data_IF_393955763598
#
_entry.id   IF_393955763598
#
_cell.length_a   1.000
_cell.length_b   1.000
_cell.length_c   1.000
_cell.angle_alpha   90.00
_cell.angle_beta   90.00
_cell.angle_gamma   90.00
#
_symmetry.space_group_name_H-M   'P 1'
#
loop_
_entity.id
_entity.type
_entity.pdbx_description
1 polymer ?
#
# COMPACT_ATOMS: atom_id res chain seq x y z
N UNK A 1 15.01 -7.19 3.43
CA UNK A 1 13.86 -6.62 4.85
C UNK A 1 12.48 -6.40 4.28
N UNK A 2 12.03 -7.77 4.39
CA UNK A 2 10.01 -7.56 3.76
C UNK A 2 9.23 -7.28 5.19
N UNK A 3 8.84 -6.16 5.19
CA UNK A 3 8.51 -5.65 6.93
C UNK A 3 6.64 -5.59 7.14
N UNK A 4 6.44 -5.83 5.78
CA UNK A 4 4.77 -5.09 5.58
C UNK A 4 4.07 -6.26 5.82
N UNK A 5 4.62 -7.33 5.97
CA UNK A 5 3.57 -8.91 6.04
C UNK A 5 3.00 -8.44 7.21
N UNK A 6 3.32 -7.91 8.23
CA UNK A 6 2.21 -7.93 9.54
C UNK A 6 1.47 -7.05 9.53
N UNK A 7 1.08 -6.57 8.10
CA UNK A 7 -0.35 -5.28 8.05
C UNK A 7 -0.95 -6.28 7.40
N UNK A 8 -2.37 -5.99 7.85
CA UNK A 8 -3.53 -6.19 7.84
C UNK A 8 -3.88 -6.06 6.08
N UNK A 9 -4.65 -6.24 4.98
CA UNK A 9 -4.85 -6.15 3.99
C UNK A 9 -5.52 -4.76 3.83
N UNK A 10 -6.32 -4.61 5.06
CA UNK A 10 -7.47 -3.48 5.31
C UNK A 10 -6.10 -1.86 5.70
N UNK A 11 -5.19 -2.25 6.46
CA UNK A 11 -4.45 -1.26 7.23
C UNK A 11 -2.81 -0.78 5.84
N UNK A 12 -2.81 -1.76 5.11
CA UNK A 12 -2.19 -1.09 3.73
C UNK A 12 -2.67 -0.65 2.55
N UNK A 13 -3.94 -0.66 2.83
CA UNK A 13 -4.69 0.30 1.39
C UNK A 13 -4.91 1.49 2.53
N UNK A 14 -5.29 1.24 3.37
CA UNK A 14 -5.03 2.96 4.51
C UNK A 14 -3.71 3.76 4.42
N UNK A 15 -2.88 2.58 4.21
CA UNK A 15 -1.31 3.08 4.70
C UNK A 15 -1.40 3.60 2.89
N UNK A 16 -1.52 3.56 1.80
CA UNK A 16 -1.30 3.74 0.74
C UNK A 16 -2.28 4.80 0.13
N UNK A 17 -3.76 4.82 0.64
CA UNK A 17 -3.99 6.09 0.59
C UNK A 17 -3.66 7.00 1.09
N UNK A 18 -3.37 7.03 2.39
CA UNK A 18 -2.91 7.87 3.10
C UNK A 18 -1.35 8.90 2.94
N UNK A 19 -0.81 7.67 2.06
CA UNK A 19 0.43 8.04 1.72
C UNK A 19 0.64 9.21 0.72
N UNK A 20 -0.41 8.48 -0.37
CA UNK A 20 -0.74 9.92 -1.40
C UNK A 20 -1.35 10.75 -1.49
N UNK A 21 -2.29 10.83 -0.36
CA UNK A 21 -2.74 12.19 -0.16
C UNK A 21 -1.69 13.21 0.82
N UNK A 22 -0.63 12.63 1.19
CA UNK A 22 0.11 13.10 1.92
C UNK A 22 1.57 13.37 1.58
N UNK A 23 1.44 12.96 -0.15
CA UNK A 23 2.89 13.44 -0.78
C UNK A 23 3.71 12.64 -0.39
N UNK A 24 3.69 11.59 0.61
CA UNK A 24 4.75 10.84 1.42
C UNK A 24 5.88 10.77 0.05
N UNK A 25 6.97 10.26 0.23
CA UNK A 25 8.14 9.92 -0.79
C UNK A 25 7.73 8.80 -1.72
N UNK A 26 8.09 8.93 -3.05
CA UNK A 26 7.80 8.45 -4.02
C UNK A 26 8.29 6.69 -3.67
N UNK A 27 9.17 6.41 -3.33
CA UNK A 27 9.48 5.19 -2.88
C UNK A 27 9.01 4.28 -1.77
N UNK A 28 8.49 5.33 -1.07
CA UNK A 28 7.45 4.72 -0.08
C UNK A 28 6.26 4.05 0.00
N UNK A 29 5.88 5.00 -1.41
CA UNK A 29 4.20 5.05 -2.63
C UNK A 29 4.57 3.49 -2.89
N UNK A 30 5.68 3.59 -3.70
CA UNK A 30 6.20 2.23 -4.90
C UNK A 30 6.18 0.87 -3.75
N UNK A 31 6.91 1.33 -2.35
CA UNK A 31 6.94 0.03 -1.63
C UNK A 31 5.45 -0.47 -1.35
N UNK A 32 4.51 0.20 -1.15
CA UNK A 32 3.07 -0.39 -0.14
C UNK A 32 2.13 -0.46 -1.79
N UNK A 33 2.33 -0.08 -3.14
CA UNK A 33 1.99 -0.53 -3.95
C UNK A 33 2.36 -2.16 -4.48
N UNK A 34 3.77 -2.06 -4.23
CA UNK A 34 3.86 -3.59 -4.68
C UNK A 34 3.73 -4.84 -3.88
N UNK A 35 3.47 -4.35 -2.42
CA UNK A 35 3.18 -5.20 -1.50
C UNK A 35 1.10 -5.20 -1.85
N UNK A 36 0.75 -4.26 -2.29
CA UNK A 36 -1.00 -4.42 -2.32
C UNK A 36 -0.98 -5.38 -4.08
N UNK A 37 -0.25 -5.06 -5.08
CA UNK A 37 -0.15 -6.09 -6.04
C UNK A 37 0.14 -7.27 -5.69
N UNK A 38 1.16 -7.77 -4.74
CA UNK A 38 1.16 -8.73 -4.17
C UNK A 38 0.19 -9.46 -3.94
N UNK A 39 -0.18 -9.22 -3.36
CA UNK A 39 -1.47 -9.50 -2.40
C UNK A 39 -2.94 -9.49 -3.25
N UNK A 40 -2.92 -9.38 -4.97
CA UNK A 40 -3.85 -9.01 -5.43
C UNK A 40 -5.41 -8.14 -4.81
N UNK A 41 -4.55 -7.04 -4.51
CA UNK A 41 -6.04 -6.35 -3.37
C UNK A 41 -5.97 -5.15 -4.87
N UNK A 42 -5.81 -4.96 -5.80
CA UNK A 42 -5.67 -3.71 -6.54
C UNK A 42 -6.75 -3.38 -7.08
N UNK A 43 -7.57 -4.48 -7.21
CA UNK A 43 -8.93 -4.20 -7.76
C UNK A 43 -9.81 -3.55 -6.61
N UNK A 44 -9.21 -3.17 -5.37
CA UNK A 44 -9.65 -2.53 -4.15
C UNK A 44 -9.78 -1.07 -3.97
N UNK A 45 -8.49 -0.71 -4.60
CA UNK A 45 -8.04 0.66 -4.92
C UNK A 45 -9.08 1.02 -5.95
N UNK A 46 -9.99 0.60 -6.78
CA UNK A 46 -10.54 0.92 -8.00
C UNK A 46 -12.19 1.07 -7.89
N UNK A 47 -12.77 0.88 -6.53
CA UNK A 47 -14.04 0.83 -5.97
C UNK A 47 -14.35 2.37 -5.65
#
# INVERSE_FOLDING_TARGET
>A
MNTLSHLTDEKLLEALKTAKRKNLAEDFVQLLEEEVEKRGLRAQMCS
#
